data_IF_216257592916
#
_entry.id   IF_216257592916
#
_cell.length_a   1.000
_cell.length_b   1.000
_cell.length_c   1.000
_cell.angle_alpha   90.00
_cell.angle_beta   90.00
_cell.angle_gamma   90.00
#
_symmetry.space_group_name_H-M   'P 1'
#
loop_
_entity.id
_entity.type
_entity.pdbx_description
1 polymer ?
#
# COMPACT_ATOMS: atom_id res chain seq x y z
N UNK A 1 8.95 -17.93 31.35
CA UNK A 1 8.94 -18.40 29.80
C UNK A 1 9.32 -17.18 30.20
N UNK A 2 10.99 -16.92 29.46
CA UNK A 2 11.32 -15.78 29.69
C UNK A 2 11.03 -15.14 27.84
N UNK A 3 10.10 -13.65 28.10
CA UNK A 3 10.11 -13.11 27.10
C UNK A 3 11.30 -12.41 26.33
N UNK A 4 12.46 -13.11 25.39
CA UNK A 4 13.56 -12.18 25.42
C UNK A 4 13.41 -11.27 24.33
N UNK A 5 13.24 -9.67 24.77
CA UNK A 5 12.97 -8.53 24.24
C UNK A 5 14.28 -7.98 23.56
N UNK A 6 14.26 -7.74 21.96
CA UNK A 6 14.89 -6.39 21.73
C UNK A 6 16.73 -6.57 21.45
N UNK A 7 16.80 -6.57 20.25
CA UNK A 7 17.34 -5.34 19.60
C UNK A 7 17.91 -5.71 18.69
N UNK A 8 18.14 -5.60 17.17
CA UNK A 8 18.70 -6.05 16.13
C UNK A 8 18.34 -4.42 14.92
N UNK A 9 18.90 -3.30 15.67
CA UNK A 9 19.05 -2.47 14.57
C UNK A 9 20.03 -2.50 14.03
N UNK A 10 20.20 -2.74 12.59
CA UNK A 10 20.75 -2.24 11.15
C UNK A 10 19.72 -2.08 10.21
N UNK A 11 19.53 -1.31 10.04
CA UNK A 11 18.93 -0.81 9.11
C UNK A 11 19.36 -1.78 7.92
N UNK A 12 19.17 -2.59 7.25
CA UNK A 12 19.39 -3.79 6.63
C UNK A 12 18.98 -3.46 5.37
N UNK A 13 19.57 -2.93 4.15
CA UNK A 13 18.71 -2.07 3.39
C UNK A 13 18.18 -3.38 1.83
N UNK A 14 16.84 -3.12 2.19
CA UNK A 14 16.28 -4.44 1.29
C UNK A 14 16.25 -4.66 0.12
N UNK A 15 16.39 -5.25 -0.51
CA UNK A 15 17.00 -5.59 -2.04
C UNK A 15 15.21 -6.11 -2.37
N UNK A 16 15.03 -5.42 -3.53
CA UNK A 16 13.50 -6.40 -4.25
C UNK A 16 14.42 -7.02 -5.78
N UNK A 17 13.72 -8.06 -6.05
CA UNK A 17 13.74 -8.96 -7.16
C UNK A 17 13.97 -7.92 -8.64
N UNK A 18 14.65 -8.51 -9.39
CA UNK A 18 14.52 -6.99 -10.60
C UNK A 18 12.91 -7.79 -11.39
N UNK A 19 12.18 -8.36 -10.95
CA UNK A 19 11.22 -8.36 -11.92
C UNK A 19 10.23 -7.94 -10.98
N UNK A 20 10.41 -6.97 -10.10
CA UNK A 20 9.51 -6.01 -8.89
C UNK A 20 9.48 -4.56 -9.39
N UNK A 21 8.00 -3.98 -9.74
CA UNK A 21 8.37 -2.86 -10.14
C UNK A 21 7.62 -1.90 -8.65
N UNK A 22 7.58 -0.56 -8.85
CA UNK A 22 7.14 0.22 -7.66
C UNK A 22 6.01 1.33 -8.13
N UNK A 23 4.62 1.14 -7.26
CA UNK A 23 3.95 2.01 -8.28
C UNK A 23 3.00 2.99 -6.99
N UNK A 24 3.01 4.05 -7.35
CA UNK A 24 2.64 5.14 -5.97
C UNK A 24 1.37 5.67 -6.54
N UNK A 25 0.44 6.09 -5.64
CA UNK A 25 -0.72 7.23 -5.85
C UNK A 25 -1.13 7.59 -4.49
N UNK A 26 -1.57 9.11 -4.70
CA UNK A 26 -1.84 9.99 -3.77
C UNK A 26 -3.25 10.43 -3.47
N UNK A 27 -4.10 10.29 -2.78
CA UNK A 27 -5.32 10.70 -1.99
C UNK A 27 -5.62 12.03 -1.43
N UNK A 28 -6.41 12.66 -1.58
CA UNK A 28 -6.54 14.25 -0.36
C UNK A 28 -7.51 13.08 0.23
N UNK A 29 -6.99 13.88 1.45
CA UNK A 29 -7.68 13.32 2.75
C UNK A 29 -9.08 14.51 2.68
N UNK A 30 -9.46 14.13 3.58
CA UNK A 30 -11.00 14.58 4.02
C UNK A 30 -10.92 16.25 4.73
N UNK A 31 -11.10 17.64 4.31
CA UNK A 31 -11.52 18.15 5.46
C UNK A 31 -11.78 18.87 6.23
N UNK A 32 -12.46 17.93 6.97
CA UNK A 32 -13.18 18.06 8.29
C UNK A 32 -12.37 17.66 9.82
N UNK A 33 -10.81 18.19 9.33
CA UNK A 33 -10.00 17.38 10.69
C UNK A 33 -9.42 18.84 10.84
N UNK A 34 -9.78 18.53 12.41
CA UNK A 34 -9.15 20.60 13.10
C UNK A 34 -8.68 19.70 13.65
N UNK A 35 -7.37 21.18 13.44
CA UNK A 35 -5.86 21.58 13.75
C UNK A 35 -4.66 20.60 13.40
N UNK A 36 -3.62 21.36 13.21
CA UNK A 36 -2.53 20.68 12.42
C UNK A 36 -2.45 20.15 11.24
N UNK A 37 -2.62 21.10 10.15
CA UNK A 37 -2.15 21.19 8.40
C UNK A 37 -0.60 20.14 8.33
N UNK A 38 -0.75 19.08 8.19
CA UNK A 38 0.77 18.73 8.19
C UNK A 38 0.03 17.29 7.61
N UNK A 39 0.43 17.17 6.01
CA UNK A 39 -0.05 16.44 5.27
C UNK A 39 -1.48 16.05 4.27
N UNK A 40 -1.67 16.80 3.78
CA UNK A 40 -3.68 16.98 3.06
C UNK A 40 -3.72 15.72 2.20
N UNK A 41 -2.57 14.83 1.71
CA UNK A 41 -2.74 13.45 1.02
C UNK A 41 -2.10 12.52 1.61
N UNK A 42 -3.04 11.52 1.62
CA UNK A 42 -2.25 9.90 2.16
C UNK A 42 -1.43 8.97 0.24
N UNK A 43 -0.47 8.80 0.61
CA UNK A 43 -0.24 8.01 -0.60
C UNK A 43 -0.03 6.46 0.23
N UNK A 44 -0.01 5.72 -0.97
CA UNK A 44 -0.26 4.31 -1.15
C UNK A 44 1.03 3.67 -2.06
N UNK A 45 1.77 3.40 -2.07
CA UNK A 45 3.29 2.29 -2.99
C UNK A 45 2.32 1.28 -2.98
N UNK A 46 2.99 0.42 -3.98
CA UNK A 46 2.52 -1.16 -4.03
C UNK A 46 4.29 -1.83 -4.83
N UNK A 47 4.96 -2.36 -4.33
CA UNK A 47 5.88 -3.21 -4.86
C UNK A 47 5.83 -4.26 -5.76
N UNK A 48 5.08 -4.76 -6.57
CA UNK A 48 4.80 -5.92 -7.23
C UNK A 48 5.83 -6.15 -8.36
N UNK A 49 5.59 -7.90 -8.21
CA UNK A 49 6.01 -8.88 -8.76
C UNK A 49 5.21 -8.95 -9.66
N UNK A 50 6.20 -8.50 -11.11
CA UNK A 50 5.39 -8.39 -12.45
C UNK A 50 4.89 -9.44 -13.46
N UNK A 51 5.85 -10.57 -13.02
CA UNK A 51 5.68 -11.45 -13.41
C UNK A 51 3.89 -12.80 -12.99
N UNK A 52 4.26 -12.27 -11.53
CA UNK A 52 3.02 -13.09 -10.65
C UNK A 52 2.18 -12.22 -10.31
N UNK A 53 1.96 -11.00 -10.66
CA UNK A 53 1.15 -10.13 -10.30
C UNK A 53 0.87 -9.82 -8.70
N UNK A 54 1.90 -10.40 -7.93
CA UNK A 54 1.88 -10.21 -6.03
C UNK A 54 2.67 -8.89 -5.57
N UNK A 55 1.77 -8.47 -4.98
CA UNK A 55 2.22 -7.26 -4.04
C UNK A 55 2.92 -7.92 -2.93
N UNK A 56 4.47 -7.60 -2.95
CA UNK A 56 5.62 -8.04 -2.14
C UNK A 56 5.94 -6.93 -0.85
N UNK A 57 5.58 -5.51 -1.31
CA UNK A 57 5.65 -4.80 -0.02
C UNK A 57 4.49 -3.65 -0.36
N UNK A 58 4.68 -2.80 0.52
CA UNK A 58 4.14 -1.55 0.40
C UNK A 58 4.40 -0.57 1.60
N UNK A 59 4.44 0.83 0.63
CA UNK A 59 4.83 2.15 1.55
C UNK A 59 3.20 3.02 1.84
N UNK A 60 3.05 3.33 2.96
CA UNK A 60 2.29 4.19 3.49
C UNK A 60 2.60 5.19 3.79
N UNK A 61 2.07 6.65 3.59
CA UNK A 61 1.91 7.69 4.44
C UNK A 61 1.19 7.96 6.08
N UNK A 62 0.44 6.78 6.35
CA UNK A 62 -0.71 6.95 7.40
C UNK A 62 0.34 7.47 8.70
N UNK A 63 -0.08 8.19 9.52
CA UNK A 63 0.75 8.72 10.53
C UNK A 63 1.68 7.95 11.51
N UNK A 64 0.48 6.91 12.27
CA UNK A 64 1.17 6.14 12.90
C UNK A 64 1.37 4.89 12.45
N UNK A 65 2.56 3.82 12.64
CA UNK A 65 3.48 3.07 12.59
C UNK A 65 2.59 1.93 12.56
N UNK A 66 1.28 1.72 13.63
CA UNK A 66 0.43 0.73 13.56
C UNK A 66 -0.48 0.86 12.21
N UNK A 67 -0.99 2.13 12.06
CA UNK A 67 -1.61 2.01 10.66
C UNK A 67 -0.61 1.71 9.14
N UNK A 68 0.49 1.32 9.45
CA UNK A 68 1.10 1.18 8.32
C UNK A 68 1.28 -0.16 8.07
N UNK A 69 1.28 -0.74 9.23
CA UNK A 69 1.61 -2.07 9.54
C UNK A 69 0.71 -2.97 8.89
N UNK A 70 -0.68 -2.39 10.01
CA UNK A 70 -1.82 -3.16 9.21
C UNK A 70 -2.30 -2.39 7.72
N UNK A 71 -1.56 -1.74 7.06
CA UNK A 71 -2.13 -1.57 5.69
C UNK A 71 -0.92 -2.76 4.70
N UNK A 72 0.00 -3.17 5.13
CA UNK A 72 0.78 -4.01 4.83
C UNK A 72 0.36 -5.58 5.02
N UNK A 73 -0.21 -5.32 6.43
CA UNK A 73 -0.92 -6.82 6.96
C UNK A 73 -2.04 -6.97 6.21
N UNK A 74 -3.00 -6.44 5.30
CA UNK A 74 -3.86 -6.38 4.72
C UNK A 74 -3.51 -6.86 3.08
N UNK A 75 -2.70 -6.04 2.62
CA UNK A 75 -2.05 -5.71 1.34
C UNK A 75 -0.97 -6.89 0.71
N UNK A 76 0.17 -7.18 1.60
CA UNK A 76 1.03 -8.15 1.21
C UNK A 76 0.59 -9.26 0.87
N UNK A 77 0.98 -9.79 0.04
CA UNK A 77 0.61 -11.03 -0.48
C UNK A 77 -0.58 -11.55 -1.16
N UNK A 78 -1.15 -10.63 -1.82
CA UNK A 78 -2.30 -9.82 -2.59
C UNK A 78 -1.84 -10.34 -3.93
N UNK A 79 -2.69 -10.99 -4.81
CA UNK A 79 -2.33 -11.38 -6.06
C UNK A 79 -3.12 -10.14 -6.87
N UNK A 80 -2.58 -9.41 -8.00
CA UNK A 80 -3.75 -8.37 -8.74
C UNK A 80 -4.29 -8.90 -9.88
N UNK A 81 -3.45 -10.01 -10.46
CA UNK A 81 -3.77 -10.92 -11.19
C UNK A 81 -5.29 -11.87 -10.90
N UNK A 82 -5.46 -11.78 -9.81
CA UNK A 82 -6.29 -12.82 -9.63
C UNK A 82 -7.54 -12.52 -8.73
N UNK A 83 -7.53 -11.33 -8.39
CA UNK A 83 -8.03 -10.05 -7.17
C UNK A 83 -8.79 -9.61 -8.15
N UNK A 84 -10.13 -8.96 -8.06
CA UNK A 84 -10.46 -7.56 -8.18
C UNK A 84 -9.94 -6.59 -7.45
N UNK A 85 -9.84 -5.51 -8.10
CA UNK A 85 -9.84 -4.25 -7.20
C UNK A 85 -10.77 -3.46 -6.30
N UNK A 86 -12.45 -4.21 -6.16
CA UNK A 86 -12.65 -3.69 -5.39
C UNK A 86 -12.82 -4.64 -4.16
N UNK A 87 -12.60 -5.95 -4.16
CA UNK A 87 -12.34 -6.95 -3.36
C UNK A 87 -11.05 -6.57 -2.23
N UNK A 88 -10.73 -5.84 -2.79
CA UNK A 88 -9.15 -5.46 -1.94
C UNK A 88 -10.04 -4.21 -1.33
N UNK A 89 -10.40 -3.18 -2.13
CA UNK A 89 -10.94 -1.66 -1.26
C UNK A 89 -11.96 -2.03 -0.31
N UNK A 90 -12.57 -2.91 -0.26
CA UNK A 90 -13.72 -3.76 0.10
C UNK A 90 -13.29 -4.24 1.64
N UNK A 91 -11.90 -5.18 1.40
CA UNK A 91 -11.20 -5.62 2.51
C UNK A 91 -11.25 -4.37 3.15
N UNK A 92 -10.41 -3.04 2.54
CA UNK A 92 -9.98 -1.95 3.36
C UNK A 92 -11.29 -1.13 4.20
N UNK A 93 -12.48 -1.14 3.52
CA UNK A 93 -13.19 -0.63 3.98
C UNK A 93 -14.29 -1.11 5.35
N UNK A 94 -13.51 -2.40 5.17
CA UNK A 94 -14.54 -3.36 6.59
C UNK A 94 -13.72 -3.62 7.91
N UNK A 95 -12.18 -3.11 7.48
CA UNK A 95 -11.57 -3.81 8.31
C UNK A 95 -10.25 -2.31 9.13
N UNK A 96 -10.23 -1.31 8.06
CA UNK A 96 -9.57 0.22 8.28
C UNK A 96 -10.96 1.24 8.26
N UNK A 97 -10.87 1.57 10.08
CA UNK A 97 -11.44 2.86 10.23
C UNK A 97 -10.82 3.95 10.71
N UNK A 98 -10.52 4.50 9.75
CA UNK A 98 -9.99 5.64 10.02
C UNK A 98 -10.25 6.64 9.12
N UNK A 99 -10.27 8.54 9.47
CA UNK A 99 -10.87 9.07 8.68
C UNK A 99 -10.01 8.97 7.50
N UNK A 100 -9.02 8.69 7.59
CA UNK A 100 -8.22 8.40 6.47
C UNK A 100 -8.82 6.80 5.36
N UNK A 101 -9.71 6.54 5.31
CA UNK A 101 -10.10 5.24 5.18
C UNK A 101 -10.59 5.30 3.42
N UNK A 102 -11.15 6.83 3.17
CA UNK A 102 -11.52 7.25 1.73
C UNK A 102 -10.59 7.45 0.48
N UNK A 103 -9.52 8.25 1.52
CA UNK A 103 -8.70 8.62 0.78
C UNK A 103 -7.28 7.26 0.33
N UNK A 104 -7.16 6.33 1.51
CA UNK A 104 -6.52 5.05 1.68
C UNK A 104 -7.02 4.26 0.25
N UNK A 105 -8.34 4.23 0.22
CA UNK A 105 -9.42 3.49 -0.69
C UNK A 105 -8.92 4.01 -2.36
N UNK A 106 -9.06 4.96 -2.46
CA UNK A 106 -8.75 5.99 -3.99
C UNK A 106 -7.62 5.84 -3.95
N UNK A 107 -6.56 5.86 -3.20
CA UNK A 107 -4.95 5.77 -3.48
C UNK A 107 -4.30 4.05 -3.74
N UNK A 108 -5.28 3.20 -3.02
CA UNK A 108 -5.12 1.64 -3.42
C UNK A 108 -5.40 1.88 -5.12
N UNK A 109 -6.78 2.16 -5.36
CA UNK A 109 -7.42 2.17 -6.76
C UNK A 109 -6.24 2.83 -7.68
N UNK A 110 -5.89 3.85 -7.42
CA UNK A 110 -5.13 4.58 -8.49
C UNK A 110 -3.27 4.01 -8.59
N UNK A 111 -2.90 3.10 -7.47
CA UNK A 111 -1.77 2.33 -7.85
C UNK A 111 -1.92 1.21 -8.15
N UNK A 112 -3.05 0.57 -8.24
CA UNK A 112 -3.57 -1.01 -8.98
C UNK A 112 -3.86 -0.30 -10.81
N UNK A 113 -4.74 0.86 -10.90
CA UNK A 113 -4.51 1.27 -11.88
C UNK A 113 -3.15 1.57 -12.90
N UNK A 114 -2.56 2.32 -12.05
CA UNK A 114 -0.99 2.68 -13.20
C UNK A 114 -0.06 1.02 -13.10
N UNK A 115 -0.66 -0.21 -11.75
CA UNK A 115 0.09 -1.20 -12.90
C UNK A 115 -0.37 -1.43 -13.80
N UNK A 116 -1.71 -1.32 -14.12
CA UNK A 116 -2.34 -1.99 -15.61
C UNK A 116 -2.28 -1.16 -16.35
N UNK A 117 -1.77 0.29 -16.52
CA UNK A 117 -1.48 1.03 -17.38
C UNK A 117 -0.06 0.30 -18.04
N UNK A 118 0.75 0.65 -16.66
CA UNK A 118 2.11 -0.17 -17.59
C UNK A 118 2.25 -1.47 -17.94
N UNK A 119 1.33 -2.56 -17.58
CA UNK A 119 1.91 -3.85 -17.85
C UNK A 119 0.64 -3.93 -19.17
N UNK A 120 0.05 -3.08 -19.42
CA UNK A 120 -0.60 -2.79 -21.02
C UNK A 120 0.49 -2.54 -22.14
N UNK A 121 1.25 -1.45 -21.30
CA UNK A 121 2.62 -1.00 -22.16
C UNK A 121 2.96 -1.48 -22.78
N UNK A 122 3.54 -2.71 -21.47
CA UNK A 122 4.50 -3.76 -21.33
C UNK A 122 4.22 -4.91 -22.54
N UNK A 123 3.17 -5.17 -22.86
CA UNK A 123 2.44 -6.32 -23.67
C UNK A 123 2.38 -5.47 -25.33
N UNK A 124 2.28 -4.18 -25.68
CA UNK A 124 2.43 -4.08 -26.95
C UNK A 124 4.03 -3.46 -27.21
N UNK A 125 4.56 -3.88 -26.61
CA UNK A 125 6.54 -3.72 -26.94
C UNK A 125 6.71 -5.29 -27.53
#
# INVERSE_FOLDING_TARGET
MILKTNNLHGDSMKHYDEDTVYFISYAKLPTEIPAAALHKVVGIGLIINTKTGRIVDVSCTLLTQEAKDFMRSILIGRNLHEEDIDDITNTIKLRYHGYAQKAVCVAIKGSIERYNTWKQEQIKK
#
